data_IF_415192311702
#
_entry.id   IF_415192311702
#
_cell.length_a   1.000
_cell.length_b   1.000
_cell.length_c   1.000
_cell.angle_alpha   90.00
_cell.angle_beta   90.00
_cell.angle_gamma   90.00
#
_symmetry.space_group_name_H-M   'P 1'
#
loop_
_entity.id
_entity.type
_entity.pdbx_description
1 polymer ?
#
# COMPACT_ATOMS: atom_id res chain seq x y z
N UNK A 1 13.39 -9.28 9.28
CA UNK A 1 12.55 -9.20 8.89
C UNK A 1 11.59 -7.58 8.39
N UNK A 2 11.56 -6.69 7.12
CA UNK A 2 11.36 -5.80 6.86
C UNK A 2 10.11 -5.43 7.92
N UNK A 3 9.63 -3.92 8.28
CA UNK A 3 8.65 -3.74 8.52
C UNK A 3 8.01 -2.69 7.76
N UNK A 4 6.72 -3.58 7.28
CA UNK A 4 6.31 -2.77 6.15
C UNK A 4 4.69 -2.19 6.14
N UNK A 5 4.28 -0.69 5.53
CA UNK A 5 3.01 -0.79 5.39
C UNK A 5 2.40 -0.89 4.09
N UNK A 6 1.49 -1.63 3.78
CA UNK A 6 0.46 -1.32 2.55
C UNK A 6 -0.17 -0.70 2.69
N UNK A 7 -0.81 0.15 1.48
CA UNK A 7 -1.68 1.24 1.17
C UNK A 7 -2.30 1.01 0.06
N UNK A 8 -3.48 0.80 0.20
CA UNK A 8 -4.32 0.14 -1.34
C UNK A 8 -5.74 1.10 -1.46
N UNK A 9 -6.07 0.68 -2.81
CA UNK A 9 -7.45 1.85 -3.14
C UNK A 9 -8.53 0.87 -2.51
N UNK A 10 -9.40 1.85 -1.58
CA UNK A 10 -10.55 1.79 -1.03
C UNK A 10 -11.59 1.22 -1.92
N UNK A 11 -11.46 1.96 -3.22
CA UNK A 11 -12.58 1.97 -3.91
C UNK A 11 -12.77 0.64 -4.50
N UNK A 12 -11.13 0.00 -4.93
CA UNK A 12 -10.62 -1.34 -5.79
C UNK A 12 -11.36 -2.28 -5.22
N UNK A 13 -10.77 -2.40 -3.27
CA UNK A 13 -11.01 -3.08 -2.51
C UNK A 13 -12.29 -3.84 -2.07
N UNK A 14 -13.12 -2.41 -2.19
CA UNK A 14 -14.47 -2.48 -1.78
C UNK A 14 -15.50 -3.40 -3.12
N UNK A 15 -15.12 -3.40 -4.10
CA UNK A 15 -15.31 -4.67 -5.33
C UNK A 15 -14.84 -5.37 -5.50
N UNK A 16 -13.60 -6.01 -4.74
CA UNK A 16 -12.14 -7.12 -4.97
C UNK A 16 -12.92 -8.10 -5.00
N UNK A 17 -12.89 -8.66 -6.05
CA UNK A 17 -13.43 -9.59 -6.86
C UNK A 17 -12.14 -10.62 -6.82
N UNK A 18 -11.95 -11.84 -6.14
CA UNK A 18 -10.58 -12.37 -6.97
C UNK A 18 -9.53 -12.22 -6.15
N UNK A 19 -9.74 -11.55 -4.97
CA UNK A 19 -9.01 -11.06 -3.34
C UNK A 19 -9.23 -10.65 -1.73
N UNK A 20 -10.35 -11.82 -1.73
CA UNK A 20 -10.83 -11.46 -0.36
C UNK A 20 -9.59 -12.10 0.86
N UNK A 21 -10.14 -10.87 1.50
CA UNK A 21 -9.26 -10.26 2.75
C UNK A 21 -7.64 -9.70 2.31
N UNK A 22 -7.50 -9.11 1.04
CA UNK A 22 -6.19 -8.88 0.45
C UNK A 22 -5.07 -10.07 0.28
N UNK A 23 -4.92 -11.31 0.55
CA UNK A 23 -4.66 -12.23 0.63
C UNK A 23 -3.59 -12.56 -0.44
N UNK A 24 -3.82 -12.07 -1.67
CA UNK A 24 -2.46 -12.05 -2.47
C UNK A 24 -1.51 -11.33 -2.15
N UNK A 25 -1.56 -9.41 -1.17
CA UNK A 25 -0.52 -8.81 -1.05
C UNK A 25 -0.14 -9.54 0.69
N UNK A 26 -0.91 -9.53 1.01
CA UNK A 26 -0.09 -10.63 2.26
C UNK A 26 0.16 -11.96 1.87
N UNK A 27 0.40 -12.89 1.25
CA UNK A 27 0.55 -13.95 0.93
C UNK A 27 2.50 -13.36 0.17
N UNK A 28 2.11 -12.31 -0.68
CA UNK A 28 3.87 -11.86 -1.55
C UNK A 28 4.42 -11.79 -0.45
N UNK A 29 4.02 -10.42 0.85
CA UNK A 29 4.60 -10.01 1.49
C UNK A 29 5.55 -11.58 2.34
N UNK A 30 4.31 -12.09 3.12
CA UNK A 30 4.89 -13.34 3.55
C UNK A 30 6.02 -14.38 3.52
N UNK A 31 5.63 -14.45 1.85
CA UNK A 31 7.04 -15.03 1.15
C UNK A 31 8.16 -14.75 0.69
N UNK A 32 8.10 -13.44 0.56
CA UNK A 32 8.91 -12.77 -0.23
C UNK A 32 8.80 -12.88 -2.03
N UNK A 33 7.24 -12.72 -2.11
CA UNK A 33 7.60 -12.75 -3.64
C UNK A 33 6.84 -11.59 -3.97
N UNK A 34 6.63 -11.27 -5.12
CA UNK A 34 6.26 -10.32 -6.43
C UNK A 34 7.50 -9.31 -6.26
N UNK A 35 7.12 -7.59 -5.86
CA UNK A 35 7.43 -6.91 -5.07
C UNK A 35 8.67 -6.60 -3.77
N UNK A 36 8.29 -7.80 -3.33
CA UNK A 36 8.78 -8.39 -2.19
C UNK A 36 10.01 -8.87 -1.68
N UNK A 37 11.30 -8.31 -1.99
CA UNK A 37 12.49 -9.26 -2.62
C UNK A 37 12.57 -10.54 -1.71
N UNK A 38 11.99 -10.11 -0.56
CA UNK A 38 12.55 -10.88 0.71
C UNK A 38 10.97 -11.33 1.77
N UNK A 39 10.90 -11.88 2.61
CA UNK A 39 9.67 -11.74 3.37
C UNK A 39 9.63 -10.57 4.32
N UNK A 40 8.50 -9.99 4.19
CA UNK A 40 8.29 -9.08 5.14
C UNK A 40 6.99 -8.96 6.06
N UNK A 41 6.93 -8.60 7.02
CA UNK A 41 6.29 -7.89 7.77
C UNK A 41 5.01 -7.05 7.73
N UNK A 42 3.72 -6.83 7.17
CA UNK A 42 2.69 -6.24 7.13
C UNK A 42 2.13 -5.74 8.25
N UNK A 43 2.75 -4.38 8.58
CA UNK A 43 2.13 -4.09 10.06
C UNK A 43 1.17 -3.40 10.14
N UNK A 44 0.82 -2.64 9.02
CA UNK A 44 -0.17 -1.55 8.68
C UNK A 44 -0.44 -2.10 6.85
N UNK A 45 -2.12 -2.21 7.37
CA UNK A 45 -2.74 -2.37 6.03
C UNK A 45 -3.74 -1.38 5.61
N UNK A 46 -3.48 -0.02 5.22
CA UNK A 46 -4.65 0.92 5.09
C UNK A 46 -5.10 1.05 3.37
N UNK A 47 -6.42 1.98 3.58
CA UNK A 47 -7.43 1.95 3.06
C UNK A 47 -7.75 3.92 2.28
N UNK A 48 -6.77 3.80 0.64
CA UNK A 48 -7.18 5.10 0.67
C UNK A 48 -8.60 5.30 0.55
N UNK A 49 -9.20 6.46 0.78
CA UNK A 49 -10.73 6.95 0.46
C UNK A 49 -10.78 7.97 -0.13
N UNK A 50 -11.26 8.09 -1.59
CA UNK A 50 -11.28 9.20 -1.82
C UNK A 50 -12.03 10.03 -1.98
N UNK A 51 -11.52 11.38 -2.10
CA UNK A 51 -10.88 11.49 -3.11
C UNK A 51 -9.27 11.51 -2.39
N UNK A 52 -8.87 10.68 -1.47
CA UNK A 52 -7.34 10.60 -1.13
C UNK A 52 -7.10 11.65 -0.17
N UNK A 53 -7.77 12.54 0.65
CA UNK A 53 -7.26 13.51 1.58
C UNK A 53 -6.76 12.73 2.82
N UNK A 54 -6.95 12.08 3.28
CA UNK A 54 -6.87 12.00 4.74
C UNK A 54 -5.46 10.62 4.47
N UNK A 55 -5.13 10.13 3.83
CA UNK A 55 -3.91 9.04 3.37
C UNK A 55 -2.29 9.45 4.07
N UNK A 56 -1.97 10.69 3.76
CA UNK A 56 -1.08 11.05 4.58
C UNK A 56 -0.83 10.77 5.71
N UNK A 57 -1.80 11.77 6.60
CA UNK A 57 -2.23 11.92 8.13
C UNK A 57 -2.55 10.85 8.89
N UNK A 58 -3.50 9.43 7.84
CA UNK A 58 -3.76 7.68 8.36
C UNK A 58 -2.71 7.24 8.53
N UNK A 59 -1.49 7.52 7.41
CA UNK A 59 -0.44 6.87 7.50
C UNK A 59 0.38 7.62 8.54
N UNK A 60 0.49 8.80 9.40
CA UNK A 60 1.55 8.84 10.09
C UNK A 60 0.61 8.73 10.96
N UNK A 61 -0.80 8.67 11.47
CA UNK A 61 -1.28 7.68 12.24
C UNK A 61 -1.25 6.60 12.97
N UNK A 62 -1.40 5.93 11.89
CA UNK A 62 -0.68 4.64 11.95
C UNK A 62 0.54 4.29 12.63
N UNK A 63 1.56 5.06 12.27
CA UNK A 63 2.61 5.04 12.85
C UNK A 63 2.96 5.54 13.89
N UNK A 64 2.04 6.22 14.42
CA UNK A 64 2.31 7.26 15.89
C UNK A 64 1.25 5.99 16.47
N UNK A 65 0.39 5.36 16.68
CA UNK A 65 -0.21 4.63 17.17
C UNK A 65 0.07 3.44 17.22
N UNK A 66 0.80 2.43 16.51
CA UNK A 66 1.69 1.35 16.18
C UNK A 66 2.78 1.60 17.21
N UNK A 67 3.29 2.59 17.28
CA UNK A 67 4.91 3.14 17.60
C UNK A 67 5.80 2.71 16.97
N UNK A 68 5.42 2.22 15.30
CA UNK A 68 6.26 1.47 14.63
C UNK A 68 6.26 2.44 13.35
N UNK A 69 7.40 3.00 12.80
CA UNK A 69 7.72 3.39 11.85
C UNK A 69 7.80 2.30 10.66
N UNK A 70 7.34 2.19 9.30
CA UNK A 70 7.95 1.14 8.63
C UNK A 70 8.98 1.12 7.76
N UNK A 71 9.98 0.36 7.33
CA UNK A 71 10.81 0.39 6.61
C UNK A 71 10.76 0.88 5.47
N UNK A 72 9.66 0.43 4.78
CA UNK A 72 9.17 0.90 3.52
C UNK A 72 7.19 0.78 3.20
N UNK A 73 6.95 1.74 2.62
CA UNK A 73 5.15 1.56 2.15
C UNK A 73 5.59 0.64 0.54
N UNK A 74 4.30 0.10 0.35
CA UNK A 74 4.07 -0.56 -0.70
C UNK A 74 2.59 -0.46 -1.41
N UNK A 75 2.65 0.12 -2.52
CA UNK A 75 0.98 0.31 -3.10
C UNK A 75 0.67 -0.71 -3.32
N UNK A 76 -0.68 -1.26 -2.98
CA UNK A 76 -1.16 -2.53 -3.53
C UNK A 76 -0.92 -2.63 -4.67
N UNK A 77 -1.17 -3.84 -5.74
CA UNK A 77 -0.84 -4.07 -6.94
C UNK A 77 -2.61 -3.34 -7.83
N UNK A 78 -3.69 -3.20 -6.88
CA UNK A 78 -4.72 -2.47 -7.37
C UNK A 78 -4.86 -1.56 -6.89
N UNK A 79 -4.05 -0.65 -6.27
CA UNK A 79 -3.94 0.47 -6.54
C UNK A 79 -2.65 1.33 -7.15
N UNK A 80 -1.77 0.35 -7.62
CA UNK A 80 -0.45 0.82 -8.43
C UNK A 80 -0.87 0.93 -9.71
N UNK A 81 -1.54 -0.31 -10.15
CA UNK A 81 -2.21 -0.53 -11.44
C UNK A 81 -3.76 -0.53 -11.68
N UNK A 82 -4.03 0.37 -11.02
CA UNK A 82 -5.79 0.53 -11.22
C UNK A 82 -6.63 0.64 -12.72
N UNK A 83 -7.24 -0.44 -12.64
CA UNK A 83 -8.03 -0.13 -14.60
C UNK A 83 -9.14 -0.17 -13.90
N UNK A 84 -10.48 1.12 -14.13
CA UNK A 84 -10.44 2.33 -14.52
C UNK A 84 -8.94 2.73 -13.64
N UNK A 85 -8.49 3.60 -14.20
CA UNK A 85 -6.98 4.75 -13.18
C UNK A 85 -8.03 5.67 -12.13
N UNK A 86 -7.19 6.28 -11.05
CA UNK A 86 -7.75 7.05 -10.42
C UNK A 86 -8.33 8.26 -10.91
N UNK A 87 -8.88 8.71 -10.58
CA UNK A 87 -9.84 10.04 -11.36
C UNK A 87 -9.21 11.27 -10.34
N UNK A 88 -8.57 11.16 -9.68
CA UNK A 88 -7.60 12.17 -8.19
C UNK A 88 -6.51 12.35 -8.54
N UNK A 89 -5.74 11.47 -8.17
CA UNK A 89 -4.15 10.68 -8.34
C UNK A 89 -3.54 10.27 -9.27
N UNK A 90 -2.46 10.23 -9.69
CA UNK A 90 -1.48 9.78 -10.24
C UNK A 90 -0.99 9.14 -9.45
N UNK A 91 -0.51 7.55 -9.30
CA UNK A 91 -0.08 6.32 -8.06
C UNK A 91 1.46 7.24 -8.17
N UNK A 92 2.20 7.51 -8.91
CA UNK A 92 3.46 8.16 -8.71
C UNK A 92 3.68 9.15 -8.08
N UNK A 93 2.85 10.59 -8.39
CA UNK A 93 2.44 11.70 -7.75
C UNK A 93 2.60 11.33 -6.74
N UNK A 94 1.31 10.72 -6.17
CA UNK A 94 0.89 10.02 -4.64
C UNK A 94 2.04 9.58 -3.88
N UNK A 95 3.16 8.69 -4.98
CA UNK A 95 4.21 8.27 -3.40
C UNK A 95 5.20 9.55 -3.65
N UNK A 96 5.86 10.22 -4.67
CA UNK A 96 6.25 11.43 -4.52
C UNK A 96 5.86 11.93 -3.25
N UNK A 97 4.53 12.63 -3.01
CA UNK A 97 4.34 13.57 -1.80
C UNK A 97 4.52 12.88 -0.49
N UNK A 98 4.23 11.19 -0.35
CA UNK A 98 4.21 10.41 0.90
C UNK A 98 5.91 10.22 1.37
N UNK A 99 6.75 10.07 0.22
CA UNK A 99 8.03 9.94 0.60
C UNK A 99 8.69 11.42 0.89
N UNK A 100 8.14 12.87 0.21
CA UNK A 100 8.27 13.72 0.57
C UNK A 100 8.33 14.55 1.95
N UNK A 101 6.83 13.94 2.75
CA UNK A 101 6.05 14.27 4.01
C UNK A 101 6.69 12.88 4.67
N UNK A 102 6.61 12.35 4.39
CA UNK A 102 7.16 11.21 5.78
C UNK A 102 8.27 10.70 5.55
N UNK A 103 9.29 10.90 4.41
CA UNK A 103 10.75 10.38 4.38
C UNK A 103 11.14 8.53 4.46
N UNK A 104 10.09 8.20 3.99
CA UNK A 104 9.79 6.41 3.81
C UNK A 104 9.43 6.14 2.13
N UNK A 105 10.54 5.48 1.55
CA UNK A 105 10.42 4.88 0.19
C UNK A 105 8.78 4.18 0.12
N UNK A 106 8.59 4.74 -0.96
CA UNK A 106 7.31 4.04 -1.90
C UNK A 106 7.51 3.48 -3.26
N UNK A 107 7.22 2.05 -2.82
CA UNK A 107 7.48 0.66 -3.79
C UNK A 107 6.03 0.61 -4.57
N UNK A 108 6.14 0.48 -5.41
CA UNK A 108 4.63 0.35 -6.87
C UNK A 108 4.51 -1.20 -6.89
N UNK A 109 3.80 -1.75 -6.12
CA UNK A 109 2.72 -2.85 -6.70
C UNK A 109 3.27 -4.29 -4.98
N UNK A 110 2.62 -5.20 -5.05
CA UNK A 110 2.96 -5.94 -4.01
C UNK A 110 2.86 -7.08 -4.81
N UNK A 111 2.53 -7.72 -5.93
CA UNK A 111 2.37 -9.32 -6.13
C UNK A 111 2.20 -8.82 -7.98
N UNK A 112 2.35 -10.10 -8.58
CA UNK A 112 2.04 -10.04 -10.24
C UNK A 112 0.81 -11.35 -10.31
N UNK A 113 0.24 -11.66 -8.92
CA UNK A 113 -0.63 -12.79 -9.34
C UNK A 113 -1.94 -12.30 -9.89
N UNK A 114 -2.81 -12.81 -10.69
CA UNK A 114 -3.88 -12.59 -11.98
C UNK A 114 -4.99 -12.92 -10.81
#
# INVERSE_FOLDING_TARGET
MEKVFVIACGSYMDNGYGCPGEWRCLKAAALGEGTFSEPAQVIGFLRCECPGRPMISNINMAMKLSEIKPDKIYFSTCLANAKPECPYKVPEELAGLIEEKLGIEVVQGTHDYH
#
